data_IF_407506990549
#
_entry.id   IF_407506990549
#
_cell.length_a   1.000
_cell.length_b   1.000
_cell.length_c   1.000
_cell.angle_alpha   90.00
_cell.angle_beta   90.00
_cell.angle_gamma   90.00
#
_symmetry.space_group_name_H-M   'P 1'
#
loop_
_entity.id
_entity.type
_entity.pdbx_description
1 polymer ?
#
# COMPACT_ATOMS: atom_id res chain seq x y z
N UNK A 1 4.36 2.92 3.43
CA UNK A 1 4.12 1.42 3.91
C UNK A 1 5.00 0.31 4.13
N UNK A 2 5.99 0.40 3.41
CA UNK A 2 7.31 0.00 3.20
C UNK A 2 7.78 -0.55 5.02
N UNK A 3 8.29 1.35 4.81
CA UNK A 3 9.32 1.24 6.82
C UNK A 3 8.35 1.25 7.59
N UNK A 4 7.27 1.37 7.30
CA UNK A 4 6.12 1.34 8.45
C UNK A 4 5.78 -0.44 8.85
N UNK A 5 5.65 -1.09 7.81
CA UNK A 5 5.52 -2.64 8.07
C UNK A 5 7.11 -3.39 9.05
N UNK A 6 7.98 -2.72 8.28
CA UNK A 6 9.90 -3.45 8.26
C UNK A 6 10.04 -2.84 10.07
N UNK A 7 9.54 -1.89 10.22
CA UNK A 7 9.77 -1.70 11.99
C UNK A 7 8.66 -2.06 12.96
N UNK A 8 7.67 -2.60 12.22
CA UNK A 8 6.41 -3.13 12.81
C UNK A 8 5.13 -1.87 13.57
N UNK A 9 5.44 -0.89 13.02
CA UNK A 9 4.53 0.72 13.03
C UNK A 9 3.12 0.11 12.17
N UNK A 10 2.61 -0.72 12.60
CA UNK A 10 1.10 -1.61 12.23
C UNK A 10 0.23 -0.36 12.23
N UNK A 11 -0.08 0.46 12.88
CA UNK A 11 -1.68 1.78 12.84
C UNK A 11 -0.76 2.33 11.16
N UNK A 12 0.10 2.92 11.29
CA UNK A 12 0.70 3.93 9.80
C UNK A 12 1.12 3.00 8.80
N UNK A 13 1.38 1.72 8.88
CA UNK A 13 1.43 0.85 7.44
C UNK A 13 -0.23 0.40 7.32
N UNK A 14 -1.10 0.08 8.26
CA UNK A 14 -2.77 0.40 8.06
C UNK A 14 -3.52 0.96 7.57
N UNK A 15 -3.25 2.89 8.21
CA UNK A 15 -3.37 3.95 7.59
C UNK A 15 -2.97 3.86 5.77
N UNK A 16 -1.80 3.69 5.85
CA UNK A 16 -0.87 4.16 4.36
C UNK A 16 -1.63 2.92 3.48
N UNK A 17 -2.28 1.82 3.69
CA UNK A 17 -2.97 0.83 3.06
C UNK A 17 -4.89 1.44 2.37
N UNK A 18 -5.26 1.85 3.54
CA UNK A 18 -6.04 2.68 3.78
C UNK A 18 -6.73 4.19 2.89
N UNK A 19 -5.36 4.42 2.69
CA UNK A 19 -5.39 5.61 1.77
C UNK A 19 -4.71 4.92 0.43
N UNK A 20 -4.26 4.45 0.01
CA UNK A 20 -4.41 3.28 -1.05
C UNK A 20 -5.61 2.89 -2.04
N UNK A 21 -6.50 2.71 -0.77
CA UNK A 21 -7.71 2.12 -1.57
C UNK A 21 -8.47 3.15 -1.60
N UNK A 22 -8.43 4.35 -0.99
CA UNK A 22 -9.12 5.64 -1.08
C UNK A 22 -8.78 5.92 -2.28
N UNK A 23 -7.40 6.26 -2.92
CA UNK A 23 -6.74 6.68 -4.02
C UNK A 23 -7.83 6.08 -5.20
N UNK A 24 -7.45 4.51 -5.21
CA UNK A 24 -7.90 3.52 -6.53
C UNK A 24 -9.21 4.07 -6.30
N UNK A 25 -10.10 4.21 -5.43
CA UNK A 25 -11.87 4.64 -5.55
C UNK A 25 -11.98 5.69 -5.81
N UNK A 26 -11.25 6.65 -5.93
CA UNK A 26 -11.43 7.55 -6.41
C UNK A 26 -10.94 8.23 -8.04
N UNK A 27 -10.14 7.01 -8.64
CA UNK A 27 -9.14 7.37 -9.62
C UNK A 27 -10.73 7.07 -11.09
N UNK A 28 -11.21 6.63 -10.08
CA UNK A 28 -12.84 6.61 -11.55
C UNK A 28 -13.26 7.24 -12.06
N UNK A 29 -13.13 8.57 -11.12
CA UNK A 29 -13.80 9.99 -10.88
C UNK A 29 -12.41 11.00 -12.14
N UNK A 30 -11.26 11.26 -11.84
CA UNK A 30 -10.29 11.18 -12.98
C UNK A 30 -10.36 10.46 -14.54
N UNK A 31 -10.13 8.92 -14.62
CA UNK A 31 -10.30 8.19 -15.79
C UNK A 31 -11.43 6.79 -15.64
N UNK A 32 -12.67 7.28 -15.82
CA UNK A 32 -13.81 6.38 -15.71
C UNK A 32 -13.67 4.57 -16.59
N UNK A 33 -12.54 4.67 -17.42
CA UNK A 33 -12.42 3.44 -17.51
C UNK A 33 -11.03 2.62 -16.95
N UNK A 34 -10.22 3.57 -17.06
CA UNK A 34 -8.66 3.14 -16.43
C UNK A 34 -9.21 2.66 -14.82
N UNK A 35 -9.88 4.27 -14.43
CA UNK A 35 -10.38 4.04 -13.07
C UNK A 35 -10.84 2.70 -12.58
N UNK A 36 -11.73 2.50 -13.19
CA UNK A 36 -12.50 1.12 -12.28
C UNK A 36 -11.70 -0.24 -12.90
N UNK A 37 -10.22 -0.43 -13.98
CA UNK A 37 -9.80 -1.42 -14.08
C UNK A 37 -8.60 -1.06 -12.92
N UNK A 38 -8.12 -0.28 -12.23
CA UNK A 38 -7.07 0.06 -11.43
C UNK A 38 -8.08 -0.80 -10.33
N UNK A 39 -9.20 -0.61 -9.62
CA UNK A 39 -9.63 -0.71 -8.51
C UNK A 39 -10.30 -1.97 -8.60
N UNK A 40 -10.24 -2.55 -9.53
CA UNK A 40 -10.55 -4.39 -9.42
C UNK A 40 -9.01 -4.76 -9.57
N UNK A 41 -7.89 -4.59 -10.15
CA UNK A 41 -6.87 -4.97 -10.04
C UNK A 41 -6.29 -5.12 -8.50
N UNK A 42 -6.32 -3.99 -8.08
CA UNK A 42 -5.99 -3.57 -6.98
C UNK A 42 -6.53 -4.23 -5.92
N UNK A 43 -7.72 -4.56 -5.75
CA UNK A 43 -8.60 -4.81 -4.24
C UNK A 43 -8.00 -5.86 -3.45
N UNK A 44 -7.63 -6.88 -4.62
CA UNK A 44 -7.41 -8.18 -3.76
C UNK A 44 -6.15 -8.25 -3.31
N UNK A 45 -5.43 -7.44 -3.77
CA UNK A 45 -3.83 -6.92 -3.29
C UNK A 45 -3.80 -6.17 -2.26
N UNK A 46 -4.73 -5.14 -2.09
CA UNK A 46 -4.65 -4.00 -1.03
C UNK A 46 -5.48 -4.97 0.00
N UNK A 47 -6.61 -5.93 -0.13
CA UNK A 47 -7.15 -6.77 0.91
C UNK A 47 -6.04 -7.62 1.97
N UNK A 48 -5.53 -8.45 1.21
CA UNK A 48 -4.05 -9.03 1.64
C UNK A 48 -2.95 -8.57 2.48
N UNK A 49 -2.29 -7.14 1.84
CA UNK A 49 -2.02 -6.61 2.51
C UNK A 49 -2.78 -5.91 4.02
N UNK A 50 -3.73 -6.05 3.93
CA UNK A 50 -4.34 -5.29 5.05
C UNK A 50 -4.65 -6.58 6.32
N UNK A 51 -5.10 -7.74 5.72
CA UNK A 51 -5.10 -8.81 6.19
C UNK A 51 -3.83 -8.93 7.29
N UNK A 52 -2.30 -9.24 6.68
CA UNK A 52 -1.00 -9.20 7.31
C UNK A 52 -0.91 -8.43 8.10
N UNK A 53 -1.08 -7.11 7.89
CA UNK A 53 -0.85 -5.44 8.98
C UNK A 53 -2.10 -5.73 10.28
N UNK A 54 -3.00 -6.35 10.16
CA UNK A 54 -3.71 -6.61 11.36
C UNK A 54 -3.48 -7.88 11.99
N UNK A 55 -2.93 -8.69 11.26
CA UNK A 55 -2.52 -9.47 11.97
C UNK A 55 -1.09 -9.62 12.67
N UNK A 56 -0.49 -8.27 12.40
CA UNK A 56 1.14 -7.88 12.54
C UNK A 56 2.12 -8.65 12.14
N UNK A 57 1.64 -9.53 10.85
CA UNK A 57 2.83 -10.66 10.69
C UNK A 57 3.69 -9.96 9.38
N UNK A 58 4.97 -10.14 9.80
CA UNK A 58 6.19 -9.17 8.53
C UNK A 58 5.93 -9.87 7.68
N UNK A 59 6.32 -11.24 7.82
CA UNK A 59 6.81 -11.74 6.44
C UNK A 59 5.62 -12.36 5.66
N UNK A 60 4.16 -12.39 6.09
CA UNK A 60 2.95 -12.43 5.75
C UNK A 60 2.52 -10.43 4.56
N UNK A 61 3.14 -9.58 5.42
CA UNK A 61 3.18 -7.73 5.21
C UNK A 61 4.18 -8.19 3.60
N UNK A 62 5.52 -8.40 3.89
CA UNK A 62 6.65 -8.53 2.84
C UNK A 62 6.38 -9.50 1.57
N UNK A 63 5.46 -10.31 1.53
CA UNK A 63 5.12 -11.07 0.35
C UNK A 63 3.82 -10.57 -0.45
N UNK A 64 2.53 -9.71 0.89
CA UNK A 64 1.99 -9.10 -0.10
C UNK A 64 2.22 -7.79 -0.82
N UNK A 65 3.56 -7.27 0.05
CA UNK A 65 4.04 -5.58 -0.32
C UNK A 65 4.50 -6.08 -1.92
N UNK A 66 5.14 -7.45 -1.97
CA UNK A 66 5.99 -7.53 -3.19
C UNK A 66 5.54 -7.82 -4.18
N UNK A 67 3.83 -8.70 -4.19
CA UNK A 67 2.66 -8.89 -5.19
C UNK A 67 1.87 -7.82 -5.41
N UNK A 68 1.99 -6.44 -4.44
CA UNK A 68 1.21 -5.52 -4.80
C UNK A 68 2.27 -4.76 -5.51
N UNK A 69 3.23 -4.50 -5.57
CA UNK A 69 4.67 -3.90 -6.69
C UNK A 69 4.65 -4.53 -8.26
N UNK A 70 4.48 -5.77 -7.91
CA UNK A 70 4.26 -6.68 -9.38
C UNK A 70 2.84 -6.09 -10.07
N UNK A 71 2.33 -6.71 -9.43
CA UNK A 71 0.79 -6.19 -9.61
C UNK A 71 1.12 -4.30 -10.34
N UNK A 72 1.24 -3.64 -9.92
CA UNK A 72 1.48 -2.03 -9.98
C UNK A 72 2.32 -1.91 -11.30
N UNK A 73 3.39 -2.50 -11.21
CA UNK A 73 4.25 -2.53 -12.89
C UNK A 73 3.65 -3.49 -13.36
N UNK A 74 2.96 -4.45 -13.78
CA UNK A 74 1.99 -5.33 -14.60
C UNK A 74 1.57 -4.03 -15.42
N UNK A 75 0.27 -3.74 -14.54
CA UNK A 75 -0.43 -2.86 -14.41
C UNK A 75 0.07 -1.40 -15.46
N UNK A 76 1.35 -0.48 -15.42
CA UNK A 76 2.20 0.27 -15.87
C UNK A 76 2.84 0.05 -17.41
N UNK A 77 3.15 -1.85 -17.40
CA UNK A 77 3.57 -2.02 -18.56
C UNK A 77 2.60 -2.27 -19.61
N UNK A 78 1.30 -2.63 -19.32
CA UNK A 78 -0.27 -3.07 -20.01
C UNK A 78 -0.34 -1.76 -20.49
N UNK A 79 -0.31 -0.83 -19.57
CA UNK A 79 -1.38 0.81 -19.82
C UNK A 79 0.00 1.52 -20.79
N UNK A 80 1.42 0.95 -20.81
CA UNK A 80 2.52 1.69 -21.93
C UNK A 80 2.95 2.71 -21.35
N UNK A 81 2.79 2.72 -19.96
CA UNK A 81 3.67 3.47 -19.12
C UNK A 81 5.06 3.45 -18.75
N UNK A 82 5.75 4.16 -18.47
CA UNK A 82 7.44 4.29 -17.83
C UNK A 82 7.72 4.37 -16.55
N UNK A 83 6.49 4.57 -15.68
CA UNK A 83 6.51 4.73 -14.32
C UNK A 83 6.66 3.08 -13.79
N UNK A 84 7.70 2.80 -12.82
CA UNK A 84 8.39 1.67 -12.32
C UNK A 84 7.94 2.01 -10.70
N UNK A 85 7.41 1.07 -10.53
CA UNK A 85 7.13 1.16 -8.41
C UNK A 85 8.24 0.14 -7.97
N UNK A 86 9.09 0.65 -7.00
CA UNK A 86 9.87 0.00 -5.79
C UNK A 86 9.57 0.14 -4.54
N UNK A 87 10.03 -0.78 -4.10
CA UNK A 87 9.97 -0.58 -2.39
C UNK A 87 12.09 -0.50 -1.94
N UNK A 88 12.72 -0.53 -3.09
CA UNK A 88 13.96 -0.06 -2.47
C UNK A 88 13.91 1.24 -2.70
N UNK A 89 13.77 2.27 -1.21
CA UNK A 89 13.89 3.21 -1.14
C UNK A 89 15.21 3.89 -1.07
N UNK A 90 15.91 5.11 -1.68
CA UNK A 90 17.44 5.10 -0.98
C UNK A 90 17.41 5.63 0.59
N UNK A 91 18.39 5.41 0.94
CA UNK A 91 18.61 5.99 2.19
C UNK A 91 18.65 7.30 2.48
N UNK A 92 18.59 7.89 1.22
CA UNK A 92 19.39 9.79 1.07
C UNK A 92 17.52 10.19 0.64
N UNK A 93 16.75 9.22 0.42
CA UNK A 93 15.27 9.75 0.23
C UNK A 93 14.46 10.31 1.00
N UNK A 94 14.97 11.66 1.53
CA UNK A 94 14.34 12.48 2.71
C UNK A 94 12.92 12.23 2.80
N UNK A 95 12.42 11.44 3.82
CA UNK A 95 10.79 12.17 4.69
C UNK A 95 10.98 13.96 4.56
N UNK A 96 10.12 14.18 3.53
CA UNK A 96 9.44 15.83 3.82
C UNK A 96 9.40 15.91 5.27
N UNK A 97 8.70 14.94 6.41
CA UNK A 97 8.75 14.91 7.89
C UNK A 97 9.38 13.38 8.22
N UNK A 98 10.18 13.97 9.80
CA UNK A 98 10.44 12.88 10.41
C UNK A 98 8.82 12.73 11.23
N UNK A 99 8.64 11.69 10.65
CA UNK A 99 7.34 10.72 11.41
C UNK A 99 8.06 9.99 12.46
N UNK A 100 8.51 9.81 13.47
CA UNK A 100 9.07 8.55 14.32
C UNK A 100 8.07 7.50 14.12
N UNK A 101 8.23 6.71 13.23
CA UNK A 101 7.62 5.36 13.62
C UNK A 101 7.96 4.65 14.93
N UNK A 102 7.31 4.03 15.63
CA UNK A 102 6.95 3.38 16.56
C UNK A 102 6.17 1.89 15.99
N UNK A 103 6.50 1.11 17.29
CA UNK A 103 5.97 -0.12 17.21
C UNK A 103 5.01 0.03 17.60
N UNK A 104 3.41 -0.45 17.05
CA UNK A 104 1.92 -0.20 17.08
C UNK A 104 1.01 -1.18 16.55
N UNK A 105 0.20 -1.78 17.32
CA UNK A 105 -1.00 -2.29 16.56
C UNK A 105 -2.17 -1.49 16.06
N UNK A 106 -2.38 -2.37 14.91
CA UNK A 106 -3.92 -1.43 14.53
C UNK A 106 -4.95 -1.13 15.77
N UNK A 107 -4.89 0.22 15.39
CA UNK A 107 -6.66 0.50 16.41
C UNK A 107 -7.27 -0.41 16.08
N UNK A 108 -8.11 -1.05 16.87
CA UNK A 108 -9.32 -1.74 16.81
C UNK A 108 -10.71 -0.93 16.50
N UNK A 109 -11.17 -0.78 15.66
CA UNK A 109 -12.17 0.30 15.15
C UNK A 109 -13.26 0.76 16.59
N UNK A 110 -12.72 1.99 16.82
CA UNK A 110 -14.03 2.43 17.62
C UNK A 110 -15.47 1.99 16.68
N UNK A 111 -15.90 1.05 17.60
CA UNK A 111 -17.38 0.73 17.66
C UNK A 111 -18.34 2.13 16.70
N UNK A 112 -18.95 2.24 15.59
CA UNK A 112 -20.08 2.64 15.36
C UNK A 112 -21.06 2.69 15.42
#
# INVERSE_FOLDING_TARGET
>A
MHRAGDVGDWAVAAHEIDEMRRLTGISKYIDPKLGALLQAFMDGNLRKLREAVEHGNPKSFQAALADTVASCNGCHQASGGTLGVTVKVSDTMSMRHPHLLRKTTVPKDHGH
#
